data_IF_648129907306
#
_entry.id   IF_648129907306
#
_cell.length_a   1.000
_cell.length_b   1.000
_cell.length_c   1.000
_cell.angle_alpha   90.00
_cell.angle_beta   90.00
_cell.angle_gamma   90.00
#
_symmetry.space_group_name_H-M   'P 1'
#
loop_
_entity.id
_entity.type
_entity.pdbx_description
1 polymer ?
#
# COMPACT_ATOMS: atom_id res chain seq x y z
N UNK A 1 -12.09 -4.51 14.00
CA UNK A 1 -10.89 -4.04 13.40
C UNK A 1 -10.50 -3.11 13.76
N UNK A 2 -9.25 -3.16 14.56
CA UNK A 2 -9.02 -1.85 14.90
C UNK A 2 -8.25 -0.86 13.61
N UNK A 3 -7.49 0.28 13.92
CA UNK A 3 -7.15 1.12 13.71
C UNK A 3 -5.61 0.43 12.98
N UNK A 4 -5.13 0.21 14.14
CA UNK A 4 -4.00 -0.60 13.67
C UNK A 4 -3.87 -1.85 13.09
N UNK A 5 -5.05 -2.57 13.20
CA UNK A 5 -5.51 -3.25 12.27
C UNK A 5 -5.20 -3.93 10.99
N UNK A 6 -6.34 -2.65 10.34
CA UNK A 6 -6.37 -1.38 9.22
C UNK A 6 -4.64 -1.68 8.56
N UNK A 7 -4.37 -0.70 9.19
CA UNK A 7 -2.64 -0.28 8.80
C UNK A 7 -2.11 -1.35 8.61
N UNK A 8 -1.71 -2.04 9.30
CA UNK A 8 -1.02 -3.80 9.27
C UNK A 8 -0.96 -4.49 7.93
N UNK A 9 -2.83 -4.26 7.77
CA UNK A 9 -3.48 -5.13 6.64
C UNK A 9 -3.11 -3.87 5.24
N UNK A 10 -3.14 -2.38 5.61
CA UNK A 10 -2.72 -2.45 4.56
C UNK A 10 -0.77 -2.16 4.00
N UNK A 11 -0.14 -2.19 4.99
CA UNK A 11 1.14 -2.53 5.06
C UNK A 11 1.50 -3.79 3.81
N UNK A 12 0.65 -5.02 4.78
CA UNK A 12 0.79 -6.39 3.93
C UNK A 12 0.44 -6.21 2.51
N UNK A 13 -0.94 -5.73 2.51
CA UNK A 13 -1.62 -5.43 0.96
C UNK A 13 -0.19 -5.12 0.16
N UNK A 14 0.22 -4.39 0.46
CA UNK A 14 1.08 -2.87 -0.30
C UNK A 14 2.12 -4.02 -0.60
N UNK A 15 2.94 -4.69 0.17
CA UNK A 15 4.28 -5.70 0.17
C UNK A 15 3.67 -6.85 -0.66
N UNK A 16 2.18 -7.40 -0.77
CA UNK A 16 1.74 -8.14 -1.22
C UNK A 16 1.63 -8.27 -2.86
N UNK A 17 1.05 -6.98 -3.10
CA UNK A 17 1.56 -6.26 -4.78
C UNK A 17 2.97 -5.86 -5.51
N UNK A 18 3.49 -5.68 -4.31
CA UNK A 18 4.62 -5.86 -4.89
C UNK A 18 5.72 -7.44 -5.03
N UNK A 19 5.76 -8.12 -4.12
CA UNK A 19 5.55 -9.47 -4.24
C UNK A 19 4.98 -10.06 -5.69
N UNK A 20 3.79 -9.36 -6.12
CA UNK A 20 3.33 -10.09 -7.24
C UNK A 20 3.42 -10.06 -8.56
N UNK A 21 4.29 -8.42 -7.94
CA UNK A 21 4.93 -7.82 -9.54
C UNK A 21 6.61 -8.36 -9.58
N UNK A 22 7.22 -9.63 -9.11
CA UNK A 22 7.73 -10.48 -9.42
C UNK A 22 7.86 -11.39 -9.78
N UNK A 23 6.49 -11.97 -10.24
CA UNK A 23 6.02 -13.43 -10.47
C UNK A 23 5.63 -12.75 -12.23
N UNK A 24 5.11 -11.91 -12.83
CA UNK A 24 4.45 -11.22 -13.93
C UNK A 24 5.66 -11.49 -15.07
N UNK A 25 4.85 -11.94 -16.16
CA UNK A 25 6.02 -12.32 -17.04
C UNK A 25 6.51 -10.73 -17.77
N UNK A 26 7.52 -10.49 -18.23
CA UNK A 26 8.39 -9.54 -18.60
C UNK A 26 7.63 -8.86 -19.62
N UNK A 27 6.82 -7.93 -19.62
CA UNK A 27 6.62 -7.27 -21.43
C UNK A 27 6.77 -5.82 -20.65
N UNK A 28 6.32 -4.84 -22.13
CA UNK A 28 6.07 -3.32 -21.60
C UNK A 28 4.73 -3.09 -20.89
N UNK A 29 3.73 -3.86 -21.37
CA UNK A 29 2.39 -3.62 -20.67
C UNK A 29 2.59 -4.01 -19.16
N UNK A 30 3.39 -5.03 -18.78
CA UNK A 30 3.37 -5.89 -17.55
C UNK A 30 4.08 -4.30 -16.51
N UNK A 31 5.13 -4.48 -17.15
CA UNK A 31 6.25 -3.19 -16.37
C UNK A 31 6.04 -2.27 -16.46
N UNK A 32 5.11 -1.20 -17.27
CA UNK A 32 4.29 0.21 -17.08
C UNK A 32 3.00 -0.67 -15.68
N UNK A 33 2.43 -1.43 -15.59
CA UNK A 33 1.20 -1.89 -14.69
C UNK A 33 1.93 -2.48 -13.43
N UNK A 34 3.15 -2.93 -13.49
CA UNK A 34 3.79 -2.66 -12.30
C UNK A 34 4.33 -1.69 -11.14
N UNK A 35 5.16 -1.32 -12.29
CA UNK A 35 4.96 0.20 -11.75
C UNK A 35 3.90 0.89 -11.42
N UNK A 36 2.75 1.03 -12.04
CA UNK A 36 1.27 1.76 -11.31
C UNK A 36 0.71 0.76 -9.99
N UNK A 37 0.87 -0.26 -10.19
CA UNK A 37 0.04 -1.36 -8.92
C UNK A 37 1.19 -0.83 -7.64
N UNK A 38 2.53 -0.77 -8.20
CA UNK A 38 3.13 -0.36 -6.54
C UNK A 38 2.97 0.60 -6.53
N UNK A 39 2.96 1.57 -6.88
CA UNK A 39 2.76 3.29 -6.64
C UNK A 39 1.33 3.25 -5.91
N UNK A 40 0.34 2.68 -6.34
CA UNK A 40 -0.89 3.14 -5.72
C UNK A 40 -1.14 1.83 -4.67
N UNK A 41 -0.63 1.00 -4.45
CA UNK A 41 -0.81 0.19 -3.08
C UNK A 41 0.24 0.86 -1.88
N UNK A 42 1.32 1.58 -2.47
CA UNK A 42 2.12 2.18 -0.86
C UNK A 42 1.58 3.38 -0.94
N UNK A 43 0.99 4.44 -1.86
CA UNK A 43 0.06 5.39 -1.51
C UNK A 43 -0.67 5.09 -0.19
N UNK A 44 -1.76 3.99 -0.78
CA UNK A 44 -2.93 3.67 0.28
C UNK A 44 -2.30 3.35 1.63
N UNK A 45 -1.38 2.16 1.71
CA UNK A 45 -0.89 2.32 3.23
C UNK A 45 -0.15 3.83 3.77
N UNK A 46 0.53 4.33 3.01
CA UNK A 46 1.51 5.31 3.33
C UNK A 46 -0.18 6.25 4.31
N UNK A 47 -0.88 7.08 2.73
CA UNK A 47 -1.75 7.65 3.41
C UNK A 47 -3.27 7.20 4.52
N UNK A 48 -2.94 5.91 4.80
CA UNK A 48 -3.97 5.48 5.63
C UNK A 48 -2.94 5.62 7.19
N UNK A 49 -2.04 5.78 7.20
CA UNK A 49 -1.27 5.50 7.75
C UNK A 49 -0.92 7.27 8.42
N UNK A 50 -0.73 7.96 7.90
CA UNK A 50 -0.92 9.50 8.05
C UNK A 50 -2.09 9.81 8.45
N UNK A 51 -3.11 9.22 8.24
CA UNK A 51 -5.12 9.55 8.61
C UNK A 51 -4.93 9.43 10.08
N UNK A 52 -4.55 8.33 10.16
CA UNK A 52 -4.57 7.96 11.85
C UNK A 52 -3.10 8.69 12.52
N UNK A 53 -2.53 8.90 11.86
CA UNK A 53 -1.63 10.16 12.89
C UNK A 53 -2.29 11.48 13.42
N UNK A 54 -2.85 11.97 11.81
CA UNK A 54 -3.16 13.06 12.17
C UNK A 54 -4.57 13.36 13.16
N UNK A 55 -5.53 11.59 13.28
CA UNK A 55 -6.34 11.54 14.13
C UNK A 55 -6.10 11.73 15.69
N UNK A 56 -4.68 10.95 15.59
CA UNK A 56 -4.70 10.40 17.38
C UNK A 56 -4.38 12.49 17.46
N UNK A 57 -3.24 13.23 16.64
CA UNK A 57 -2.66 14.28 17.07
C UNK A 57 -4.17 15.13 17.51
N UNK A 58 -5.02 15.05 16.44
CA UNK A 58 -6.02 16.32 17.14
C UNK A 58 -7.00 15.65 18.04
N UNK A 59 -6.61 14.36 18.68
CA UNK A 59 -7.37 14.33 19.76
C UNK A 59 -6.72 14.96 21.61
N UNK A 60 -5.56 15.64 21.50
CA UNK A 60 -4.79 16.18 22.30
C UNK A 60 -5.15 17.09 21.94
#
# INVERSE_FOLDING_TARGET
MTSAELENRSIDFAAGCIKLTKTVVKSFASEHMSRQLIRSSTSFALNYSESIGAFSYRKY
#
